data_IF_555243581197
#
_entry.id   IF_555243581197
#
_cell.length_a   1.000
_cell.length_b   1.000
_cell.length_c   1.000
_cell.angle_alpha   90.00
_cell.angle_beta   90.00
_cell.angle_gamma   90.00
#
_symmetry.space_group_name_H-M   'P 1'
#
loop_
_entity.id
_entity.type
_entity.pdbx_description
1 polymer ?
#
# COMPACT_ATOMS: atom_id res chain seq x y z
N UNK A 1 3.48 -7.64 -14.28
CA UNK A 1 4.80 -7.41 -13.95
C UNK A 1 4.87 -8.20 -12.43
N UNK A 2 6.45 -8.62 -12.24
CA UNK A 2 6.71 -8.76 -11.07
C UNK A 2 6.88 -7.70 -10.01
N UNK A 3 6.54 -7.54 -8.58
CA UNK A 3 6.85 -6.55 -7.66
C UNK A 3 7.81 -6.01 -7.54
N UNK A 4 8.87 -6.83 -7.80
CA UNK A 4 10.24 -6.23 -7.62
C UNK A 4 10.06 -5.55 -8.85
N UNK A 5 10.22 -5.57 -10.28
CA UNK A 5 9.93 -5.00 -11.42
C UNK A 5 9.30 -3.74 -10.95
N UNK A 6 8.29 -3.71 -10.88
CA UNK A 6 7.07 -2.62 -10.27
C UNK A 6 8.01 -1.70 -9.64
N UNK A 7 8.86 -2.36 -8.24
CA UNK A 7 9.60 -1.14 -7.03
C UNK A 7 10.75 -0.71 -7.71
N UNK A 8 11.33 -1.14 -8.66
CA UNK A 8 12.44 -0.51 -9.19
C UNK A 8 12.22 0.02 -10.55
N UNK A 9 11.06 -0.18 -10.94
CA UNK A 9 10.53 1.14 -11.95
C UNK A 9 10.38 2.76 -11.29
N UNK A 10 10.68 3.87 -12.85
CA UNK A 10 10.98 5.06 -11.99
C UNK A 10 9.26 5.58 -12.00
N UNK A 11 8.82 6.36 -11.39
CA UNK A 11 7.38 7.21 -10.78
C UNK A 11 6.94 7.35 -9.70
N UNK A 12 6.56 8.29 -9.51
CA UNK A 12 5.81 9.00 -8.59
C UNK A 12 4.83 7.91 -7.96
N UNK A 13 4.81 6.72 -6.53
CA UNK A 13 4.22 6.33 -6.24
C UNK A 13 3.67 6.72 -4.56
N UNK A 14 2.01 6.45 -4.48
CA UNK A 14 1.71 6.74 -3.04
C UNK A 14 2.78 6.63 -1.87
N UNK A 15 3.08 5.90 -1.71
CA UNK A 15 4.55 5.96 -0.80
C UNK A 15 5.26 7.14 -0.34
N UNK A 16 6.16 7.57 -1.74
CA UNK A 16 6.71 8.84 -1.90
C UNK A 16 5.98 10.10 -1.97
N UNK A 17 4.37 10.48 -2.43
CA UNK A 17 4.14 11.41 -2.49
C UNK A 17 3.41 11.40 -1.38
N UNK A 18 2.94 10.45 -0.24
CA UNK A 18 2.67 10.76 1.38
C UNK A 18 3.73 11.74 1.79
N UNK A 19 5.06 11.62 2.03
CA UNK A 19 6.35 12.09 2.55
C UNK A 19 6.09 13.65 1.87
N UNK A 20 6.25 13.79 0.33
CA UNK A 20 6.23 14.61 -0.18
C UNK A 20 5.56 16.03 -0.23
N UNK A 21 3.96 15.60 0.13
CA UNK A 21 2.94 16.27 1.19
C UNK A 21 3.33 17.12 2.36
N UNK A 22 4.18 16.39 2.67
CA UNK A 22 4.68 17.09 4.03
C UNK A 22 5.63 18.35 3.75
N UNK A 23 6.42 17.54 3.03
CA UNK A 23 7.57 18.29 2.36
C UNK A 23 8.51 17.76 0.94
N UNK A 24 8.99 18.66 0.18
CA UNK A 24 9.86 17.86 -0.79
C UNK A 24 10.97 17.66 -0.15
N UNK A 25 11.31 17.93 0.98
CA UNK A 25 12.53 17.38 1.47
C UNK A 25 12.33 16.49 2.73
N UNK A 26 11.35 16.16 2.94
CA UNK A 26 10.59 14.39 3.50
C UNK A 26 10.48 13.34 2.37
N UNK A 27 9.97 14.00 1.26
CA UNK A 27 10.52 13.37 0.09
C UNK A 27 11.66 12.47 -0.70
N UNK A 28 12.94 13.49 -0.54
CA UNK A 28 14.25 12.94 -0.56
C UNK A 28 14.67 11.81 0.56
N UNK A 29 14.61 12.35 2.02
CA UNK A 29 14.51 11.40 2.70
C UNK A 29 14.35 10.22 2.29
N UNK A 30 13.05 9.74 2.16
CA UNK A 30 12.00 8.82 2.17
C UNK A 30 12.93 7.82 0.69
N UNK A 31 12.75 8.65 0.07
CA UNK A 31 14.45 7.84 -1.34
C UNK A 31 15.52 7.29 -0.91
N UNK A 32 16.34 8.05 0.03
CA UNK A 32 17.43 8.08 0.65
C UNK A 32 17.83 7.18 1.49
N UNK A 33 16.68 7.10 2.29
CA UNK A 33 16.61 5.89 3.76
C UNK A 33 15.53 5.34 3.46
N UNK A 34 15.07 4.00 2.62
CA UNK A 34 13.92 3.16 2.48
C UNK A 34 13.56 2.73 3.80
N UNK A 35 12.32 2.77 5.05
CA UNK A 35 12.48 1.97 5.79
C UNK A 35 12.24 0.44 5.87
N UNK A 36 13.02 0.00 6.70
CA UNK A 36 13.19 -1.43 6.83
C UNK A 36 11.15 -2.01 6.77
N UNK A 37 11.25 -3.11 6.60
CA UNK A 37 10.27 -3.76 6.71
C UNK A 37 9.50 -4.61 8.14
N UNK A 38 8.93 -3.69 8.57
CA UNK A 38 8.39 -4.61 9.98
C UNK A 38 7.60 -5.90 9.81
N UNK A 39 7.62 -6.32 10.76
CA UNK A 39 6.74 -7.90 10.91
C UNK A 39 5.50 -7.93 10.80
N UNK A 40 4.87 -6.41 10.77
CA UNK A 40 3.29 -6.28 10.48
C UNK A 40 3.16 -6.38 9.14
N UNK A 41 4.27 -5.35 8.15
CA UNK A 41 4.44 -5.39 6.51
C UNK A 41 4.94 -6.62 6.04
N UNK A 42 5.32 -7.62 6.62
CA UNK A 42 5.87 -9.09 6.08
C UNK A 42 4.78 -9.73 6.57
N UNK A 43 3.65 -9.91 7.83
CA UNK A 43 2.18 -10.90 7.60
C UNK A 43 1.34 -10.13 6.90
N UNK A 44 1.36 -8.89 6.14
CA UNK A 44 0.62 -8.17 5.53
C UNK A 44 0.76 -8.34 3.93
N UNK A 45 2.05 -9.06 3.56
CA UNK A 45 2.61 -9.54 2.19
C UNK A 45 2.25 -11.10 2.12
N UNK A 46 2.43 -11.33 3.39
CA UNK A 46 2.02 -13.30 3.51
C UNK A 46 0.69 -13.19 3.28
N UNK A 47 -0.44 -12.30 3.75
CA UNK A 47 -1.50 -12.23 3.64
C UNK A 47 -2.14 -12.07 1.97
N UNK A 48 -1.51 -11.01 1.76
CA UNK A 48 -1.86 -10.51 0.25
C UNK A 48 -1.47 -11.66 -0.50
N UNK A 49 -0.25 -12.62 -0.73
CA UNK A 49 -0.02 -13.58 -1.30
C UNK A 49 -0.92 -14.63 -1.29
N UNK A 50 -1.22 -15.42 0.21
CA UNK A 50 -2.85 -16.32 0.33
C UNK A 50 -3.69 -15.38 -0.10
N UNK A 51 -4.77 -14.44 -0.16
CA UNK A 51 -5.53 -14.11 -0.42
C UNK A 51 -5.58 -14.10 -2.45
N UNK A 52 -4.68 -13.34 -2.90
CA UNK A 52 -4.61 -12.89 -4.04
C UNK A 52 -4.16 -13.63 -5.40
N UNK A 53 -2.93 -14.61 -4.63
CA UNK A 53 -2.23 -15.20 -5.56
C UNK A 53 -1.77 -16.71 -4.78
N UNK A 54 -2.64 -17.11 -4.35
CA UNK A 54 -2.20 -19.01 -3.26
C UNK A 54 -1.28 -20.11 -4.09
N UNK A 55 -1.53 -19.73 -5.57
CA UNK A 55 -0.44 -20.76 -6.44
C UNK A 55 0.67 -20.39 -6.32
N UNK A 56 1.14 -19.15 -5.90
CA UNK A 56 2.88 -18.63 -5.64
C UNK A 56 3.28 -17.88 -4.38
N UNK A 57 2.32 -18.58 -3.55
CA UNK A 57 2.54 -17.84 -1.58
C UNK A 57 3.53 -18.30 -1.15
N UNK A 58 4.37 -19.55 -1.55
CA UNK A 58 5.24 -20.51 -0.96
C UNK A 58 6.33 -19.72 -1.49
N UNK A 59 6.23 -19.10 -2.57
CA UNK A 59 7.50 -18.42 -3.54
C UNK A 59 7.67 -17.11 -3.01
N UNK A 60 6.94 -16.46 -1.80
CA UNK A 60 6.64 -14.73 -1.15
C UNK A 60 7.18 -14.71 -0.60
N UNK A 61 6.72 -16.14 0.42
CA UNK A 61 7.05 -16.13 2.26
C UNK A 61 7.45 -17.35 2.75
N UNK A 62 8.38 -17.69 3.62
CA UNK A 62 8.63 -18.71 4.37
C UNK A 62 8.36 -18.94 6.35
N UNK A 63 7.76 -19.96 6.69
CA UNK A 63 7.29 -19.87 8.15
C UNK A 63 8.90 -20.58 8.50
N UNK A 64 9.42 -19.40 9.48
CA UNK A 64 10.27 -20.14 10.50
C UNK A 64 9.66 -20.47 11.66
N UNK A 65 10.02 -21.76 12.01
CA UNK A 65 10.32 -22.41 13.64
C UNK A 65 10.54 -21.16 14.45
N UNK A 66 10.02 -21.38 15.75
CA UNK A 66 10.48 -20.95 16.81
C UNK A 66 11.61 -20.91 17.47
N UNK A 67 12.72 -19.86 17.22
CA UNK A 67 13.99 -20.65 17.84
C UNK A 67 14.30 -19.29 19.13
N UNK A 68 15.43 -19.59 19.92
CA UNK A 68 15.99 -18.88 21.02
C UNK A 68 17.20 -18.13 20.23
N UNK A 69 17.03 -16.90 19.81
CA UNK A 69 17.98 -16.29 18.65
C UNK A 69 18.76 -15.73 19.82
N UNK A 70 18.88 -16.09 20.90
CA UNK A 70 20.14 -15.89 21.97
C UNK A 70 21.25 -16.86 22.02
N UNK A 71 20.94 -17.81 22.00
CA UNK A 71 21.89 -19.03 21.33
C UNK A 71 22.66 -18.50 20.75
N UNK A 72 23.62 -19.72 19.97
CA UNK A 72 24.20 -19.54 19.29
C UNK A 72 23.53 -20.50 17.64
N UNK A 73 23.31 -21.39 18.66
CA UNK A 73 22.60 -22.80 17.79
C UNK A 73 21.37 -22.19 17.13
N UNK A 74 20.70 -21.30 17.55
CA UNK A 74 19.30 -20.40 17.47
C UNK A 74 19.66 -19.72 16.37
N UNK A 75 20.84 -18.65 16.56
CA UNK A 75 21.32 -17.90 15.44
C UNK A 75 21.37 -18.29 14.22
N UNK A 76 22.22 -19.54 14.26
CA UNK A 76 23.27 -20.32 13.17
C UNK A 76 21.41 -20.87 12.40
N UNK A 77 20.84 -21.56 12.93
CA UNK A 77 19.65 -21.53 12.44
C UNK A 77 18.44 -20.50 11.58
N UNK A 78 18.67 -19.55 12.22
CA UNK A 78 17.89 -18.26 11.54
C UNK A 78 18.76 -17.62 10.62
N UNK A 79 19.96 -17.70 10.43
CA UNK A 79 20.82 -17.12 9.58
C UNK A 79 20.85 -18.79 8.02
N UNK A 80 20.62 -19.43 8.37
CA UNK A 80 21.00 -20.99 7.67
C UNK A 80 19.78 -20.56 6.73
N UNK A 81 18.29 -20.10 7.43
CA UNK A 81 17.41 -19.77 7.30
C UNK A 81 16.65 -19.03 6.11
N UNK A 82 16.93 -17.73 6.59
CA UNK A 82 17.40 -17.04 6.32
C UNK A 82 17.78 -17.03 4.58
N UNK A 83 19.13 -17.26 4.96
CA UNK A 83 19.75 -17.69 3.64
C UNK A 83 18.98 -18.47 2.45
N UNK A 84 18.85 -19.42 3.28
CA UNK A 84 17.86 -20.87 2.25
C UNK A 84 16.56 -20.28 1.49
N UNK A 85 16.41 -18.90 2.32
CA UNK A 85 14.51 -18.36 1.64
C UNK A 85 14.83 -17.05 1.23
N UNK A 86 16.58 -16.52 0.71
CA UNK A 86 16.66 -15.45 0.25
C UNK A 86 15.65 -14.93 -0.59
N UNK A 87 15.18 -13.55 -0.60
CA UNK A 87 14.20 -12.81 -1.34
C UNK A 87 12.59 -12.92 -0.81
N UNK A 88 12.59 -14.41 0.35
CA UNK A 88 11.13 -14.24 0.58
C UNK A 88 10.88 -13.70 2.13
N UNK A 89 9.89 -13.09 2.32
CA UNK A 89 9.35 -12.53 3.37
C UNK A 89 9.42 -13.68 4.56
N UNK A 90 10.16 -13.56 5.89
CA UNK A 90 10.13 -14.83 6.87
C UNK A 90 8.63 -14.32 7.37
N UNK A 91 8.12 -15.18 8.18
CA UNK A 91 7.10 -15.25 9.37
C UNK A 91 7.60 -16.35 10.36
N UNK A 92 7.00 -16.12 11.43
CA UNK A 92 6.89 -17.01 12.35
C UNK A 92 5.78 -18.11 12.59
N UNK A 93 5.87 -19.06 13.36
CA UNK A 93 4.96 -19.75 13.42
C UNK A 93 3.68 -19.30 14.22
N UNK A 94 3.94 -18.19 14.80
CA UNK A 94 2.52 -17.29 15.77
C UNK A 94 1.94 -16.00 14.61
N UNK A 95 2.70 -15.79 13.72
CA UNK A 95 2.39 -14.95 12.60
C UNK A 95 1.56 -16.16 11.67
N UNK A 96 1.80 -17.15 11.46
CA UNK A 96 1.29 -18.25 10.28
C UNK A 96 -0.03 -18.59 10.81
N UNK A 97 -0.41 -18.70 12.47
CA UNK A 97 -1.78 -19.01 12.89
C UNK A 97 -2.59 -17.47 13.09
N UNK A 98 -1.98 -16.54 12.81
CA UNK A 98 -2.60 -15.73 12.57
C UNK A 98 -2.84 -15.30 10.57
N UNK A 99 -1.60 -15.31 10.02
CA UNK A 99 -2.27 -16.07 9.12
C UNK A 99 -3.61 -16.53 8.39
N UNK A 100 -3.44 -17.73 8.93
CA UNK A 100 -4.49 -18.13 8.58
C UNK A 100 -5.97 -18.48 9.09
N UNK A 101 -6.61 -17.58 10.59
CA UNK A 101 -7.06 -17.37 11.22
C UNK A 101 -8.11 -15.97 9.70
N UNK A 102 -6.61 -15.08 10.07
CA UNK A 102 -7.68 -14.08 8.84
C UNK A 102 -7.78 -14.32 7.26
N UNK A 103 -6.75 -15.34 6.54
CA UNK A 103 -7.71 -15.77 5.48
C UNK A 103 -8.94 -15.76 5.37
N UNK A 104 -8.89 -17.12 6.39
CA UNK A 104 -10.48 -17.74 6.57
C UNK A 104 -11.80 -16.80 6.85
N UNK A 105 -11.57 -15.66 7.89
CA UNK A 105 -12.28 -15.07 8.17
C UNK A 105 -12.48 -13.82 6.82
N UNK A 106 -11.64 -13.17 6.39
CA UNK A 106 -11.62 -12.88 4.99
C UNK A 106 -12.58 -13.60 3.82
N UNK A 107 -12.18 -14.87 3.74
CA UNK A 107 -13.32 -15.93 2.75
C UNK A 107 -14.48 -16.01 3.11
N UNK A 108 -15.03 -16.04 4.90
CA UNK A 108 -15.95 -15.97 5.51
C UNK A 108 -16.83 -14.99 5.32
N UNK A 109 -16.50 -14.18 5.01
CA UNK A 109 -17.07 -12.45 4.95
C UNK A 109 -17.45 -12.10 3.38
N UNK A 110 -18.78 -12.19 3.13
CA UNK A 110 -19.31 -12.36 1.96
C UNK A 110 -18.83 -11.18 0.63
N UNK A 111 -18.82 -10.07 1.26
CA UNK A 111 -18.49 -9.10 0.19
C UNK A 111 -16.75 -8.78 0.19
N UNK A 112 -16.02 -9.61 1.06
CA UNK A 112 -14.87 -9.35 0.80
C UNK A 112 -13.87 -10.66 0.04
N UNK A 113 -14.68 -12.02 -0.18
CA UNK A 113 -14.61 -13.02 -0.41
C UNK A 113 -14.84 -12.88 -1.76
N UNK A 114 -16.45 -11.83 -2.44
CA UNK A 114 -16.52 -11.79 -3.91
C UNK A 114 -15.60 -11.04 -4.34
N UNK A 115 -15.03 -9.85 -3.80
CA UNK A 115 -14.17 -8.80 -4.28
C UNK A 115 -12.90 -9.45 -4.74
N UNK A 116 -12.68 -10.50 -3.86
CA UNK A 116 -10.95 -11.62 -4.41
C UNK A 116 -11.20 -12.67 -5.02
N UNK A 117 -12.29 -13.07 -5.10
CA UNK A 117 -12.74 -14.66 -6.08
C UNK A 117 -13.28 -14.02 -6.97
N UNK A 118 -14.12 -12.76 -7.63
CA UNK A 118 -14.23 -12.47 -8.61
C UNK A 118 -13.26 -11.46 -9.18
N UNK A 119 -12.34 -11.02 -8.66
CA UNK A 119 -11.14 -10.31 -9.75
C UNK A 119 -10.89 -10.72 -10.57
N UNK A 120 -10.83 -9.81 -11.22
CA UNK A 120 -10.16 -10.17 -12.78
C UNK A 120 -9.00 -9.55 -12.82
N UNK A 121 -7.98 -8.90 -12.30
CA UNK A 121 -6.34 -9.21 -12.39
C UNK A 121 -6.01 -8.51 -10.67
N UNK A 122 -5.07 -9.20 -10.63
CA UNK A 122 -4.72 -8.92 -8.98
C UNK A 122 -3.17 -8.52 -9.22
N UNK A 123 -2.76 -7.49 -8.31
CA UNK A 123 -1.56 -7.31 -8.07
C UNK A 123 -0.87 -6.82 -8.86
N UNK A 124 -2.16 -5.73 -9.54
CA UNK A 124 -2.19 -5.19 -11.38
C UNK A 124 -1.16 -3.71 -10.85
N UNK A 125 -0.22 -4.20 -11.63
CA UNK A 125 0.91 -2.67 -11.93
C UNK A 125 0.21 -1.84 -13.07
N UNK A 126 -0.30 -0.46 -12.79
CA UNK A 126 -0.37 0.77 -13.75
C UNK A 126 0.61 1.65 -13.58
N UNK A 127 0.91 2.26 -14.91
CA UNK A 127 1.45 3.28 -15.17
C UNK A 127 0.94 4.48 -15.83
N UNK A 128 1.29 5.38 -15.57
CA UNK A 128 0.71 6.72 -15.98
C UNK A 128 1.15 8.23 -16.09
N UNK A 129 1.14 8.60 -17.11
CA UNK A 129 1.83 10.02 -17.32
C UNK A 129 0.90 11.08 -16.68
N UNK A 130 1.64 11.46 -15.73
CA UNK A 130 0.46 13.15 -15.45
C UNK A 130 1.58 14.17 -16.18
N UNK A 131 0.65 15.57 -16.94
CA UNK A 131 0.97 16.47 -17.37
C UNK A 131 0.75 17.57 -16.40
N UNK A 132 1.65 18.78 -16.20
CA UNK A 132 1.50 19.48 -15.03
C UNK A 132 1.03 20.70 -16.03
N UNK A 133 0.02 21.20 -15.50
CA UNK A 133 -0.95 22.50 -16.06
C UNK A 133 -0.13 23.48 -16.76
N UNK A 134 -0.57 23.69 -17.77
CA UNK A 134 0.13 25.01 -18.60
C UNK A 134 1.86 24.40 -19.07
N UNK A 135 2.21 23.50 -18.89
CA UNK A 135 3.49 23.30 -19.12
C UNK A 135 3.47 21.90 -20.04
N UNK A 136 4.82 21.65 -20.78
CA UNK A 136 4.98 19.85 -21.50
C UNK A 136 4.92 19.52 -20.28
N UNK A 137 6.13 19.79 -19.04
CA UNK A 137 6.48 18.68 -18.54
C UNK A 137 5.44 17.40 -17.91
N UNK A 138 6.04 16.53 -17.64
CA UNK A 138 5.32 15.40 -17.44
C UNK A 138 6.29 14.57 -16.48
N UNK A 139 5.55 13.61 -16.11
CA UNK A 139 6.34 12.87 -15.05
C UNK A 139 5.68 11.40 -14.89
N UNK A 140 6.09 10.29 -14.59
CA UNK A 140 5.06 8.53 -14.58
C UNK A 140 4.61 9.30 -13.04
N UNK A 141 3.79 8.71 -13.05
CA UNK A 141 2.70 8.20 -11.81
C UNK A 141 2.25 6.75 -11.73
N UNK A 142 2.92 5.39 -10.81
CA UNK A 142 2.54 4.68 -10.57
C UNK A 142 2.04 3.94 -9.43
N UNK A 143 1.38 3.02 -9.93
CA UNK A 143 0.28 2.29 -8.92
C UNK A 143 0.14 0.94 -8.83
N UNK A 144 -0.12 -0.13 -8.05
CA UNK A 144 -0.51 -1.40 -8.03
C UNK A 144 -1.83 -1.48 -7.00
N UNK A 145 -2.45 -2.09 -7.72
CA UNK A 145 -3.64 -2.26 -6.96
C UNK A 145 -3.95 -3.55 -6.51
N UNK A 146 -4.35 -3.96 -5.71
CA UNK A 146 -4.41 -5.36 -5.18
C UNK A 146 -5.42 -6.37 -5.56
N UNK A 147 -6.55 -5.87 -6.36
CA UNK A 147 -7.27 -6.36 -7.32
C UNK A 147 -8.22 -5.35 -8.02
N UNK A 148 -8.81 -5.93 -9.20
CA UNK A 148 -9.78 -4.87 -9.86
C UNK A 148 -10.79 -5.91 -10.44
N UNK A 149 -11.96 -5.79 -10.54
CA UNK A 149 -13.17 -6.59 -11.47
C UNK A 149 -13.16 -5.45 -11.96
N UNK A 150 -12.60 -5.29 -13.19
CA UNK A 150 -12.41 -4.23 -14.40
C UNK A 150 -14.41 -4.41 -15.21
N UNK A 151 -14.81 -5.74 -15.29
CA UNK A 151 -16.26 -5.00 -15.79
C UNK A 151 -17.74 -4.75 -14.97
N UNK A 152 -16.75 -4.37 -13.79
CA UNK A 152 -17.78 -3.68 -12.50
C UNK A 152 -17.31 -2.14 -12.18
N UNK A 153 -16.41 -2.25 -13.12
CA UNK A 153 -15.45 -0.65 -12.47
C UNK A 153 -15.22 -0.67 -10.77
N UNK A 154 -14.40 -1.80 -10.25
CA UNK A 154 -14.41 -1.93 -8.88
C UNK A 154 -12.40 -1.93 -8.78
N UNK A 155 -12.03 -0.83 -7.92
CA UNK A 155 -10.22 -1.31 -7.69
C UNK A 155 -10.49 -1.02 -6.23
N UNK A 156 -9.87 -2.75 -5.71
CA UNK A 156 -9.72 -2.57 -4.21
C UNK A 156 -8.56 -2.94 -3.86
N UNK A 157 -8.06 -2.42 -2.74
CA UNK A 157 -7.25 -2.64 -1.64
C UNK A 157 -7.28 -3.67 -0.26
N UNK A 158 -6.66 -4.23 0.36
CA UNK A 158 -6.71 -5.04 1.43
C UNK A 158 -5.95 -4.14 2.46
N UNK A 159 -6.32 -4.50 3.87
CA UNK A 159 -5.54 -3.57 4.36
C UNK A 159 -5.73 -4.34 6.34
N UNK A 160 -4.80 -4.52 6.94
CA UNK A 160 -4.51 -5.18 8.00
C UNK A 160 -4.42 -4.37 8.87
N UNK A 161 -5.06 -4.59 10.03
CA UNK A 161 -4.78 -3.46 11.47
C UNK A 161 -5.25 -4.22 12.58
N UNK A 162 -5.01 -3.75 13.73
CA UNK A 162 -5.37 -4.32 15.23
C UNK A 162 -6.66 -3.90 15.11
N UNK A 163 -7.85 -3.07 14.86
CA UNK A 163 -8.97 -3.40 14.68
C UNK A 163 -9.77 -2.95 13.66
N UNK A 164 -10.71 -3.56 13.22
CA UNK A 164 -11.15 -3.01 11.98
C UNK A 164 -12.64 -2.32 12.25
N UNK A 165 -12.89 -1.50 13.27
CA UNK A 165 -14.01 -0.68 13.78
C UNK A 165 -13.91 0.61 12.43
N UNK A 166 -15.31 0.70 12.49
CA UNK A 166 -15.36 2.21 11.61
C UNK A 166 -14.57 3.39 12.31
N UNK A 167 -14.52 3.38 13.39
CA UNK A 167 -13.53 4.92 14.03
C UNK A 167 -12.27 4.56 14.54
N UNK A 168 -11.57 3.40 14.07
CA UNK A 168 -10.08 3.05 14.23
C UNK A 168 -9.93 3.18 12.81
N UNK A 169 -10.35 2.46 11.78
CA UNK A 169 -9.92 2.80 10.26
C UNK A 169 -10.28 4.33 10.53
N UNK A 170 -10.80 4.42 10.61
CA UNK A 170 -10.78 6.18 10.12
C UNK A 170 -9.85 7.04 10.44
N UNK A 171 -9.41 6.36 11.86
CA UNK A 171 -7.86 7.25 12.04
C UNK A 171 -6.98 6.45 11.31
N UNK A 172 -6.89 5.44 11.13
CA UNK A 172 -6.09 4.81 10.06
C UNK A 172 -5.92 5.61 8.26
N UNK A 173 -7.00 5.95 8.11
CA UNK A 173 -7.30 6.73 6.78
C UNK A 173 -6.65 7.85 6.78
N UNK A 174 -6.81 8.55 7.71
CA UNK A 174 -5.92 9.73 8.05
C UNK A 174 -4.89 9.72 8.22
N UNK A 175 -4.27 8.97 9.22
CA UNK A 175 -3.00 8.65 9.83
C UNK A 175 -1.80 8.49 8.53
N UNK A 176 -2.87 7.56 7.56
CA UNK A 176 -1.96 7.03 6.27
C UNK A 176 -2.46 7.05 5.09
N UNK A 177 -3.57 8.33 5.11
CA UNK A 177 -3.51 8.78 3.53
C UNK A 177 -4.18 7.71 2.71
N UNK A 178 -5.07 6.85 3.49
CA UNK A 178 -5.82 6.23 1.99
C UNK A 178 -6.42 6.37 1.27
N UNK A 179 -6.90 7.41 1.54
CA UNK A 179 -8.06 8.70 1.00
C UNK A 179 -6.80 9.09 -0.55
N UNK A 180 -5.83 9.41 -0.17
CA UNK A 180 -5.18 10.00 -1.18
C UNK A 180 -4.50 8.67 -2.11
N UNK A 181 -4.54 7.60 -1.28
CA UNK A 181 -4.14 5.91 -1.91
C UNK A 181 -5.36 6.12 -3.22
N UNK A 182 -6.29 5.95 -2.59
CA UNK A 182 -7.82 5.76 -3.28
C UNK A 182 -7.63 6.43 -4.39
N UNK A 183 -7.14 7.99 -4.41
CA UNK A 183 -6.96 9.39 -5.78
C UNK A 183 -6.26 9.10 -6.68
N UNK A 184 -4.81 8.39 -5.82
CA UNK A 184 -3.83 8.09 -6.76
C UNK A 184 -3.97 6.92 -7.88
N UNK A 185 -4.23 5.72 -7.05
CA UNK A 185 -4.76 4.29 -7.69
C UNK A 185 -5.46 4.74 -8.90
N UNK A 186 -6.69 5.72 -8.69
CA UNK A 186 -8.10 5.69 -9.67
C UNK A 186 -7.51 6.60 -10.75
N UNK A 187 -7.05 7.86 -10.66
CA UNK A 187 -5.72 8.50 -11.66
C UNK A 187 -4.82 7.01 -12.39
N UNK A 188 -4.42 6.76 -11.80
CA UNK A 188 -3.25 5.63 -12.55
C UNK A 188 -4.22 4.77 -13.37
N UNK A 189 -5.18 3.86 -12.61
CA UNK A 189 -6.27 2.89 -13.30
C UNK A 189 -7.22 3.78 -14.43
N UNK A 190 -7.51 4.53 -14.17
CA UNK A 190 -8.31 5.13 -15.48
C UNK A 190 -7.91 6.13 -16.51
N UNK A 191 -6.74 6.13 -16.21
CA UNK A 191 -5.18 6.67 -17.22
C UNK A 191 -4.94 5.05 -18.30
N UNK A 192 -4.80 4.37 -17.55
CA UNK A 192 -4.56 3.11 -18.14
C UNK A 192 -5.61 2.54 -18.72
N UNK A 193 -6.96 2.96 -18.91
CA UNK A 193 -8.17 2.29 -19.64
C UNK A 193 -9.22 1.97 -18.83
N UNK A 194 -8.87 2.19 -17.40
CA UNK A 194 -9.59 0.92 -16.54
C UNK A 194 -10.62 1.74 -15.78
N UNK A 195 -11.43 1.90 -16.15
CA UNK A 195 -12.76 2.65 -15.47
C UNK A 195 -13.28 1.79 -13.63
N UNK A 196 -13.00 3.60 -13.01
CA UNK A 196 -13.26 3.19 -11.79
C UNK A 196 -14.48 4.04 -11.13
N UNK A 197 -15.67 3.34 -10.71
CA UNK A 197 -16.94 3.25 -9.76
C UNK A 197 -16.25 3.65 -8.81
N UNK A 198 -15.97 1.98 -7.92
CA UNK A 198 -15.82 2.13 -6.15
C UNK A 198 -14.26 1.84 -6.18
N UNK A 199 -14.12 2.32 -4.43
CA UNK A 199 -12.48 1.70 -4.36
C UNK A 199 -12.65 1.15 -2.89
N UNK A 200 -13.56 0.13 -2.45
CA UNK A 200 -13.82 -0.80 -1.26
C UNK A 200 -12.28 -0.42 -0.99
N UNK A 201 -12.33 -1.05 1.09
CA UNK A 201 -10.98 -1.34 0.95
C UNK A 201 -11.79 -2.55 2.06
N UNK A 202 -10.51 -3.63 2.06
CA UNK A 202 -11.01 -4.58 2.81
C UNK A 202 -10.23 -5.10 3.98
N UNK A 203 -10.73 -4.88 5.07
CA UNK A 203 -9.76 -4.67 6.38
C UNK A 203 -10.20 -5.76 7.23
N UNK A 204 -8.61 -6.02 7.41
CA UNK A 204 -9.01 -7.05 8.27
C UNK A 204 -7.84 -7.21 9.46
N UNK A 205 -8.45 -7.64 10.62
CA UNK A 205 -7.85 -7.46 11.61
C UNK A 205 -6.40 -8.54 11.88
N UNK A 206 -5.36 -8.27 12.44
CA UNK A 206 -3.93 -9.11 12.52
C UNK A 206 -4.15 -9.78 13.87
N UNK A 207 -5.32 -9.79 14.96
CA UNK A 207 -5.18 -9.98 16.24
C UNK A 207 -6.69 -10.76 16.36
N UNK A 208 -6.71 -11.85 16.92
CA UNK A 208 -8.28 -12.61 17.64
C UNK A 208 -8.95 -11.26 18.01
N UNK A 209 -10.52 -11.77 17.32
CA UNK A 209 -11.23 -12.67 16.62
C UNK A 209 -10.61 -12.93 15.11
N UNK A 210 -9.60 -12.00 14.60
CA UNK A 210 -9.09 -11.83 13.17
C UNK A 210 -11.25 -11.03 12.39
N UNK A 211 -11.28 -10.17 12.86
CA UNK A 211 -12.60 -9.61 12.36
C UNK A 211 -12.39 -8.56 11.06
N UNK A 212 -13.40 -8.86 10.61
CA UNK A 212 -13.33 -8.51 8.71
C UNK A 212 -14.28 -7.23 8.75
N UNK A 213 -14.50 -6.19 7.87
CA UNK A 213 -14.86 -5.64 7.23
C UNK A 213 -14.62 -4.96 6.22
N UNK A 214 -15.66 -4.51 5.39
CA UNK A 214 -15.53 -4.04 3.49
C UNK A 214 -15.96 -2.31 3.51
N UNK A 215 -14.62 -1.13 3.32
CA UNK A 215 -15.48 0.03 3.45
C UNK A 215 -14.78 0.48 2.13
N UNK A 216 -15.80 1.62 1.93
CA UNK A 216 -15.89 2.70 0.99
C UNK A 216 -15.69 4.02 1.62
N UNK A 217 -14.92 5.24 1.16
CA UNK A 217 -15.16 6.34 1.29
C UNK A 217 -16.29 7.18 1.14
N UNK A 218 -16.12 8.42 2.34
CA UNK A 218 -17.38 8.63 2.13
C UNK A 218 -16.93 10.05 0.50
N UNK A 219 -17.73 10.21 -0.27
CA UNK A 219 -17.77 11.28 -1.71
C UNK A 219 -17.32 12.29 -1.53
N UNK A 220 -17.69 13.26 -0.51
CA UNK A 220 -17.10 14.26 -0.49
C UNK A 220 -15.65 14.47 0.61
N UNK A 221 -15.33 13.81 1.47
CA UNK A 221 -13.94 13.46 1.58
C UNK A 221 -13.20 13.20 0.53
N UNK A 222 -13.59 12.24 -0.30
CA UNK A 222 -12.79 11.41 -1.54
C UNK A 222 -12.76 12.92 -3.19
N UNK A 223 -13.80 13.92 -2.76
CA UNK A 223 -13.98 15.19 -3.95
C UNK A 223 -12.68 16.05 -3.00
N UNK A 224 -12.52 16.68 -1.51
CA UNK A 224 -11.53 16.94 -1.48
C UNK A 224 -10.33 16.78 -1.64
N UNK A 225 -9.68 15.11 -1.10
CA UNK A 225 -8.50 14.80 -1.49
C UNK A 225 -8.15 14.78 -2.95
N UNK A 226 -9.24 15.08 -3.85
CA UNK A 226 -8.91 14.82 -5.55
C UNK A 226 -8.44 16.57 -5.75
N UNK A 227 -8.57 17.66 -5.36
CA UNK A 227 -8.10 18.54 -5.44
C UNK A 227 -6.88 18.64 -4.48
N UNK A 228 -6.55 18.27 -2.91
CA UNK A 228 -5.27 18.42 -2.38
C UNK A 228 -4.57 16.99 -3.47
N UNK A 229 -4.39 16.47 -4.18
CA UNK A 229 -3.96 15.55 -4.98
C UNK A 229 -3.56 16.15 -5.60
N UNK A 230 -4.40 17.21 -6.60
CA UNK A 230 -3.75 18.05 -7.33
C UNK A 230 -2.67 19.22 -7.61
N UNK A 231 -3.16 19.80 -6.08
CA UNK A 231 -2.37 20.46 -5.64
C UNK A 231 -1.23 19.79 -5.65
N UNK A 232 -0.89 18.56 -5.10
CA UNK A 232 0.63 18.04 -4.33
C UNK A 232 1.08 17.86 -5.87
N UNK A 233 0.42 17.14 -6.70
CA UNK A 233 1.13 16.68 -8.24
C UNK A 233 1.49 18.00 -8.90
N UNK A 234 1.27 19.37 -8.75
CA UNK A 234 1.36 20.06 -9.73
C UNK A 234 2.87 21.29 -8.61
N UNK A 235 2.59 20.36 -7.71
CA UNK A 235 3.85 21.07 -6.73
C UNK A 235 5.33 20.15 -6.83
N UNK A 236 4.82 18.68 -6.84
CA UNK A 236 5.75 18.13 -8.09
C UNK A 236 6.35 18.22 -8.73
N UNK A 237 5.54 18.12 -9.95
CA UNK A 237 5.81 18.85 -11.24
C UNK A 237 7.19 19.93 -11.27
N UNK A 238 6.33 21.00 -10.57
CA UNK A 238 7.42 21.67 -10.21
C UNK A 238 8.68 21.72 -10.02
N UNK A 239 9.01 20.92 -8.69
CA UNK A 239 10.29 20.77 -8.15
C UNK A 239 10.67 19.45 -9.14
N UNK A 240 10.09 18.72 -9.65
CA UNK A 240 10.64 17.84 -10.30
C UNK A 240 11.23 18.04 -11.86
N UNK A 241 10.61 19.28 -12.22
CA UNK A 241 11.23 19.82 -13.44
C UNK A 241 12.46 20.66 -13.07
N UNK A 242 12.52 21.41 -12.20
CA UNK A 242 13.69 22.03 -11.61
C UNK A 242 14.60 21.57 -10.57
N UNK A 243 14.54 19.98 -10.42
CA UNK A 243 15.09 19.20 -9.68
C UNK A 243 15.74 19.32 -8.43
N UNK A 244 14.41 20.47 -7.93
CA UNK A 244 15.00 20.67 -6.41
C UNK A 244 14.01 20.62 -5.65
N UNK A 245 14.12 19.59 -4.42
CA UNK A 245 13.47 18.91 -3.79
C UNK A 245 14.00 19.28 -2.24
N UNK A 246 14.61 20.66 -1.73
CA UNK A 246 15.13 21.06 -0.69
C UNK A 246 13.90 21.69 0.46
N UNK A 247 13.12 22.56 -0.29
CA UNK A 247 12.26 23.21 0.31
C UNK A 247 11.55 22.01 1.50
N UNK A 248 11.09 22.35 3.26
CA UNK A 248 10.80 21.76 4.33
C UNK A 248 9.63 22.54 4.16
N UNK A 249 9.71 23.09 5.92
CA UNK A 249 8.55 24.27 6.36
C UNK A 249 9.22 25.49 5.85
N UNK A 250 7.71 26.56 6.61
CA UNK A 250 8.17 27.62 6.34
C UNK A 250 9.11 28.72 7.23
N UNK A 251 9.95 29.01 6.69
CA UNK A 251 11.37 29.40 7.55
C UNK A 251 11.10 31.04 8.53
N UNK A 252 9.56 31.49 8.12
CA UNK A 252 9.05 32.29 8.76
C UNK A 252 8.01 31.86 10.23
N UNK A 253 7.36 32.71 10.98
CA UNK A 253 6.26 32.06 11.75
C UNK A 253 5.35 32.12 11.30
N UNK A 254 4.60 30.69 11.51
CA UNK A 254 3.11 30.96 10.90
C UNK A 254 2.10 31.00 11.67
N UNK A 255 1.23 31.40 11.60
CA UNK A 255 -0.12 31.32 12.48
C UNK A 255 -0.90 29.87 12.15
N UNK A 256 -1.38 29.86 13.03
CA UNK A 256 -1.72 28.10 13.11
C UNK A 256 -3.75 28.58 13.05
N UNK A 257 -4.18 28.47 11.66
CA UNK A 257 -5.70 28.07 12.31
C UNK A 257 -6.67 26.70 12.80
N UNK A 258 -7.31 26.98 13.71
CA UNK A 258 -7.75 25.51 13.60
C UNK A 258 -9.44 25.18 13.41
#
# INVERSE_FOLDING_TARGET
MSEKAYRDAEGLNKSLLVPFMRSPKHYLQELQEPKEATESMNLGTALHAELLRPEVASDIYAVMKKVDKRTTAGKEYAAQFAAENAGKVIINEEQKIALDGMRENAMSHPAARRLIEEATHTEQAMFADYKASGTDHRFTVKAMADGILEGEGIVFDIKTTESATPQEFAKKVRAFRYDIQQVHYTFAATSSGIYVKEFPFIVIENVKPFGVAVYTLDGERIKRTWDEWKQAMEYYAHCHQKQDFSACYSESICELTF
#
